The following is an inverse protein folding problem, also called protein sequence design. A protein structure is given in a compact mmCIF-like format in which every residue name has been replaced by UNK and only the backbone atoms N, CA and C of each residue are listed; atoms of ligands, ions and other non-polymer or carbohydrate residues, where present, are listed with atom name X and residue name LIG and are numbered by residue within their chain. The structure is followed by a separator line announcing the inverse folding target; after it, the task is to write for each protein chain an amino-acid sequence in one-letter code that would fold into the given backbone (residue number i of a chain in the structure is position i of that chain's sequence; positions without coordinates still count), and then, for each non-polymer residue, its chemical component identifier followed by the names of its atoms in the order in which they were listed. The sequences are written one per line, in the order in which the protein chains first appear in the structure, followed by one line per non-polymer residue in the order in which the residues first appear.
data_IF_863995616091
#
_entry.id   IF_863995616091
#
_cell.length_a   1.000
_cell.length_b   1.000
_cell.length_c   1.000
_cell.angle_alpha   90.00
_cell.angle_beta   90.00
_cell.angle_gamma   90.00
#
_symmetry.space_group_name_H-M   'P 1'
#
loop_
_entity.id
_entity.type
_entity.pdbx_description
1 polymer ?
#
# COMPACT_ATOMS: atom_id res chain seq x y z
N UNK A 1 -5.58 -1.99 12.44
CA UNK A 1 -4.85 -2.57 11.26
C UNK A 1 -3.46 -1.92 11.13
N UNK A 2 -2.48 -2.26 11.19
CA UNK A 2 -1.02 -1.92 11.72
C UNK A 2 -0.89 -2.12 9.84
N UNK A 3 0.66 -0.83 9.45
CA UNK A 3 1.65 -1.35 8.60
C UNK A 3 2.72 -1.72 9.02
N UNK A 4 2.89 -3.34 8.47
CA UNK A 4 4.51 -3.68 8.60
C UNK A 4 5.17 -3.18 8.05
N UNK A 5 4.74 -3.10 6.77
CA UNK A 5 6.28 -2.72 5.73
C UNK A 5 5.70 -1.91 4.67
N UNK A 6 6.60 -0.72 4.15
CA UNK A 6 6.13 0.10 3.37
C UNK A 6 7.09 0.20 2.22
N UNK A 7 7.04 -0.02 0.67
CA UNK A 7 7.68 0.49 -0.71
C UNK A 7 7.14 1.13 -1.02
N UNK A 8 7.43 2.40 -1.60
CA UNK A 8 7.04 3.42 -2.58
C UNK A 8 7.87 3.38 -3.23
N UNK A 9 7.36 3.25 -5.00
CA UNK A 9 7.66 3.48 -6.59
C UNK A 9 7.33 4.55 -6.96
N UNK A 10 7.79 5.10 -8.32
CA UNK A 10 7.39 5.62 -8.70
C UNK A 10 6.35 6.13 -9.07
N UNK A 11 5.04 5.05 -9.73
CA UNK A 11 4.19 5.35 -9.88
C UNK A 11 2.70 4.28 -9.02
N UNK A 12 3.61 3.12 -8.26
CA UNK A 12 2.75 2.43 -7.16
C UNK A 12 3.51 2.33 -5.96
N UNK A 13 2.68 1.91 -4.82
CA UNK A 13 3.02 1.09 -3.48
C UNK A 13 2.78 0.24 -3.51
N UNK A 14 3.88 -0.47 -2.71
CA UNK A 14 3.67 -1.70 -1.81
C UNK A 14 3.23 -1.98 -0.71
N UNK A 15 2.38 -2.38 0.13
CA UNK A 15 1.83 -2.23 1.56
C UNK A 15 1.84 -3.63 2.26
N UNK A 16 2.59 -4.24 3.19
CA UNK A 16 2.10 -4.95 3.90
C UNK A 16 2.04 -4.73 5.56
N UNK A 17 0.38 -5.61 5.47
CA UNK A 17 -0.47 -4.76 6.36
C UNK A 17 -1.20 -6.11 7.62
N UNK A 18 -1.01 -5.83 9.25
CA UNK A 18 -1.70 -6.50 9.62
C UNK A 18 -3.27 -5.82 10.04
N UNK A 19 -4.32 -6.74 9.38
CA UNK A 19 -5.65 -6.47 9.78
C UNK A 19 -6.54 -7.50 10.26
N UNK A 20 -7.41 -7.02 11.08
CA UNK A 20 -8.56 -7.97 11.82
C UNK A 20 -9.45 -8.46 10.68
N UNK A 21 -9.73 -10.15 10.66
CA UNK A 21 -10.09 -10.43 9.77
C UNK A 21 -11.24 -9.80 9.05
N UNK A 22 -12.17 -9.20 9.86
CA UNK A 22 -13.33 -8.68 9.56
C UNK A 22 -13.17 -7.66 8.18
N UNK A 23 -12.03 -7.00 8.45
CA UNK A 23 -11.70 -5.94 6.97
C UNK A 23 -11.61 -6.83 5.94
N UNK A 24 -12.43 -6.45 5.25
CA UNK A 24 -12.05 -6.74 3.71
C UNK A 24 -10.94 -6.10 3.16
N UNK A 25 -10.22 -6.58 1.94
CA UNK A 25 -9.20 -6.16 1.72
C UNK A 25 -9.67 -4.98 0.87
N UNK A 26 -10.80 -4.76 0.40
CA UNK A 26 -11.15 -3.82 -0.54
C UNK A 26 -11.59 -2.38 -0.03
N UNK A 27 -12.08 -2.51 1.60
CA UNK A 27 -12.41 -1.47 2.47
C UNK A 27 -10.78 -0.99 3.00
N UNK A 28 -10.11 -2.03 3.45
CA UNK A 28 -8.31 -1.41 3.31
C UNK A 28 -7.49 -0.45 2.40
N UNK A 29 -7.92 -1.32 1.26
CA UNK A 29 -7.37 -0.55 -0.18
C UNK A 29 -8.16 0.94 -0.63
N UNK A 30 -9.32 0.84 -0.15
CA UNK A 30 -10.48 1.93 0.05
C UNK A 30 -9.32 3.39 0.70
N UNK A 31 -9.80 2.90 1.83
CA UNK A 31 -8.92 3.70 3.41
C UNK A 31 -7.97 3.52 3.15
N UNK A 32 -6.97 3.00 2.41
CA UNK A 32 -5.46 3.56 2.46
C UNK A 32 -5.04 5.08 1.20
N UNK A 33 -6.07 4.37 -0.01
CA UNK A 33 -5.87 5.27 -1.02
C UNK A 33 -6.71 6.23 -1.01
N UNK A 34 -7.80 6.58 -0.44
CA UNK A 34 -8.78 7.65 0.55
C UNK A 34 -8.25 8.87 0.74
N UNK A 35 -7.86 8.05 2.23
CA UNK A 35 -6.82 8.95 2.92
C UNK A 35 -5.49 9.41 2.78
N UNK A 36 -4.23 8.79 1.92
CA UNK A 36 -3.36 9.21 1.34
C UNK A 36 -3.50 10.29 0.47
N UNK A 37 -4.20 9.84 -0.28
CA UNK A 37 -4.52 10.72 -1.67
C UNK A 37 -5.16 12.24 -1.32
N UNK A 38 -6.28 11.95 -0.11
CA UNK A 38 -6.56 13.31 0.82
C UNK A 38 -5.95 14.28 1.49
N UNK A 39 -4.87 13.50 1.99
CA UNK A 39 -3.85 13.88 2.96
C UNK A 39 -2.31 14.67 2.43
N UNK A 40 -2.19 13.83 1.00
CA UNK A 40 -1.28 14.26 0.63
C UNK A 40 -1.97 15.50 -0.89
N UNK A 41 -3.21 15.20 -1.20
CA UNK A 41 -3.02 16.49 -2.01
C UNK A 41 -3.31 17.59 -1.48
N UNK A 42 -4.15 17.63 -0.67
CA UNK A 42 -4.48 18.67 0.65
C UNK A 42 -3.26 19.32 0.95
N UNK A 43 -2.17 19.01 1.31
CA UNK A 43 -0.73 19.66 1.58
C UNK A 43 0.40 19.65 0.65
N UNK A 44 0.36 19.54 -0.66
CA UNK A 44 1.17 19.22 -1.49
C UNK A 44 0.80 19.63 -2.75
N UNK A 45 -0.57 19.39 -3.29
CA UNK A 45 -0.84 19.60 -4.82
C UNK A 45 -1.62 20.77 -4.98
N UNK A 46 -0.97 21.70 -5.77
CA UNK A 46 -1.43 22.88 -5.79
C UNK A 46 -1.91 23.42 -7.24
N UNK A 47 -2.10 22.38 -7.61
CA UNK A 47 -2.69 22.42 -9.05
C UNK A 47 -3.35 20.59 -9.15
N UNK A 48 -4.27 20.32 -10.73
CA UNK A 48 -4.88 19.25 -10.30
C UNK A 48 -3.73 18.31 -10.76
N UNK A 49 -2.61 18.75 -11.92
CA UNK A 49 -1.60 17.53 -11.99
C UNK A 49 -0.52 17.07 -11.11
N UNK A 50 -0.72 17.90 -9.93
CA UNK A 50 0.36 17.80 -8.85
C UNK A 50 -0.51 16.72 -7.89
N UNK A 51 -1.71 16.57 -8.05
CA UNK A 51 -2.82 15.51 -7.24
C UNK A 51 -2.11 13.95 -7.19
N UNK A 52 -1.87 12.92 -6.45
CA UNK A 52 -1.99 11.73 -6.78
C UNK A 52 -3.33 11.16 -7.18
N UNK A 53 -3.81 10.54 -7.82
CA UNK A 53 -5.10 9.86 -8.11
C UNK A 53 -4.64 8.64 -8.44
N UNK A 54 -5.09 7.64 -7.74
CA UNK A 54 -5.00 5.86 -7.47
C UNK A 54 -5.68 5.20 -8.51
N UNK A 55 -4.93 4.62 -9.45
CA UNK A 55 -6.14 3.89 -10.04
C UNK A 55 -7.29 3.30 -9.32
N UNK A 56 -8.28 2.82 -10.16
CA UNK A 56 -9.30 2.31 -9.65
C UNK A 56 -9.50 0.74 -9.17
N UNK A 57 -8.30 0.07 -9.73
CA UNK A 57 -8.00 -1.37 -8.72
C UNK A 57 -7.13 -1.22 -7.81
N UNK A 58 -7.05 -2.28 -7.43
CA UNK A 58 -5.56 -2.54 -6.49
C UNK A 58 -5.52 -4.25 -6.56
N UNK A 59 -4.36 -4.94 -6.02
CA UNK A 59 -3.97 -5.98 -5.84
C UNK A 59 -3.77 -6.17 -4.45
N UNK A 60 -4.48 -7.65 -3.93
CA UNK A 60 -4.30 -8.44 -2.50
C UNK A 60 -4.36 -9.48 -2.23
N UNK A 61 -2.88 -10.13 -1.54
CA UNK A 61 -2.51 -11.60 -1.32
C UNK A 61 -2.26 -11.52 -0.04
N UNK A 62 -2.42 -13.05 0.20
CA UNK A 62 -2.00 -13.45 1.76
C UNK A 62 -0.81 -13.28 1.78
N UNK A 63 -0.18 -13.33 2.68
CA UNK A 63 1.57 -13.53 2.27
C UNK A 63 0.76 -14.95 4.23
N UNK A 64 1.18 -16.41 3.51
CA UNK A 64 0.99 -17.35 4.12
C UNK A 64 1.68 -17.60 5.02
N UNK A 65 1.55 -18.24 6.58
CA UNK A 65 2.46 -18.27 7.71
C UNK A 65 3.54 -17.46 7.72
N UNK A 66 3.75 -16.35 7.87
CA UNK A 66 4.93 -15.23 7.90
C UNK A 66 5.72 -15.52 9.14
N UNK A 67 6.88 -16.72 9.36
CA UNK A 67 8.06 -16.01 9.85
C UNK A 67 8.67 -14.76 9.68
N UNK A 68 9.47 -14.05 9.99
CA UNK A 68 10.52 -12.93 10.11
C UNK A 68 10.72 -12.71 8.50
N UNK A 69 11.55 -14.36 8.52
CA UNK A 69 12.33 -14.29 7.33
C UNK A 69 11.21 -14.36 5.90
N UNK A 70 10.07 -14.91 6.23
CA UNK A 70 9.23 -14.57 4.82
C UNK A 70 8.81 -13.32 4.40
N UNK A 71 9.05 -12.54 5.42
CA UNK A 71 8.39 -11.15 5.57
C UNK A 71 9.97 -10.33 4.46
N UNK A 72 11.15 -10.82 5.32
CA UNK A 72 12.38 -10.29 4.24
C UNK A 72 12.74 -10.74 3.03
N UNK A 73 12.22 -11.93 3.05
CA UNK A 73 12.15 -12.86 1.44
C UNK A 73 11.20 -11.90 0.38
N UNK A 74 10.51 -11.60 0.71
CA UNK A 74 9.21 -10.54 0.47
C UNK A 74 9.87 -9.33 -0.11
N UNK A 75 10.34 -8.67 0.91
CA UNK A 75 11.36 -7.17 0.79
C UNK A 75 12.18 -7.43 0.06
N UNK A 76 13.12 -8.47 0.38
CA UNK A 76 13.92 -8.42 -1.04
C UNK A 76 13.99 -8.92 -2.33
N UNK A 77 12.71 -9.80 -2.80
CA UNK A 77 12.17 -9.87 -3.78
C UNK A 77 11.63 -8.84 -4.48
N UNK A 78 10.88 -7.83 -3.76
CA UNK A 78 10.53 -6.85 -4.23
C UNK A 78 11.19 -5.60 -4.66
N UNK A 79 12.57 -5.75 -3.74
CA UNK A 79 13.29 -4.77 -4.35
C UNK A 79 14.27 -5.36 -5.66
N UNK A 80 14.13 -6.13 -6.01
CA UNK A 80 15.01 -7.09 -6.95
C UNK A 80 13.99 -7.34 -8.10
N UNK A 81 12.84 -6.90 -8.37
CA UNK A 81 11.57 -6.59 -9.16
C UNK A 81 11.37 -5.24 -10.13
N UNK A 82 12.52 -4.37 -9.15
CA UNK A 82 12.78 -3.26 -10.14
C UNK A 82 14.29 -2.58 -10.06
#
# INVERSE_FOLDING_TARGET
MEIIDLTVQTDHIHLFVSSPPKHAPSLLANWLKGISSRKYNHRYASSDEQKIKWARGYYAGTAGEVSSETVQDYIQRQAAET
#
